data_IF_479286108928
#
_entry.id   IF_479286108928
#
_cell.length_a   1.000
_cell.length_b   1.000
_cell.length_c   1.000
_cell.angle_alpha   90.00
_cell.angle_beta   90.00
_cell.angle_gamma   90.00
#
_symmetry.space_group_name_H-M   'P 1'
#
loop_
_entity.id
_entity.type
_entity.pdbx_description
1 polymer ?
#
# COMPACT_ATOMS: atom_id res chain seq x y z
N UNK A 1 -13.34 -0.88 -27.95
CA UNK A 1 -13.09 -1.46 -26.23
C UNK A 1 -12.24 -0.96 -25.25
N UNK A 2 -11.44 -0.32 -25.59
CA UNK A 2 -9.94 -0.21 -24.99
C UNK A 2 -10.10 0.69 -23.52
N UNK A 3 -11.55 1.44 -23.02
CA UNK A 3 -11.52 2.47 -21.80
C UNK A 3 -12.14 1.47 -20.91
N UNK A 4 -12.05 0.48 -20.73
CA UNK A 4 -12.40 -0.44 -19.75
C UNK A 4 -11.48 -0.82 -18.71
N UNK A 5 -10.35 -1.19 -19.40
CA UNK A 5 -9.08 -2.25 -18.87
C UNK A 5 -8.46 -0.26 -18.02
N UNK A 6 -7.80 0.28 -19.13
CA UNK A 6 -7.15 2.01 -18.38
C UNK A 6 -7.66 2.42 -16.92
N UNK A 7 -9.74 2.19 -16.71
CA UNK A 7 -10.60 2.25 -15.79
C UNK A 7 -10.10 1.47 -14.67
N UNK A 8 -10.30 0.34 -14.74
CA UNK A 8 -10.46 -0.60 -13.84
C UNK A 8 -8.84 -0.75 -13.28
N UNK A 9 -8.18 -0.61 -14.37
CA UNK A 9 -6.34 -0.15 -13.53
C UNK A 9 -6.07 0.80 -12.93
N UNK A 10 -6.96 1.90 -12.98
CA UNK A 10 -6.80 3.28 -12.24
C UNK A 10 -7.27 2.69 -10.64
N UNK A 11 -8.75 2.44 -10.61
CA UNK A 11 -9.04 1.74 -9.74
C UNK A 11 -7.78 1.12 -8.69
N UNK A 12 -7.95 -0.18 -9.29
CA UNK A 12 -6.72 -0.50 -8.75
C UNK A 12 -6.12 -0.28 -7.60
N UNK A 13 -4.91 0.77 -8.63
CA UNK A 13 -4.11 2.34 -7.94
C UNK A 13 -4.81 2.96 -6.77
N UNK A 14 -6.04 3.41 -7.13
CA UNK A 14 -6.52 4.24 -5.97
C UNK A 14 -6.98 3.30 -4.43
N UNK A 15 -7.36 2.13 -5.19
CA UNK A 15 -7.38 1.29 -3.53
C UNK A 15 -6.50 0.96 -2.91
N UNK A 16 -5.36 0.93 -3.82
CA UNK A 16 -3.90 0.84 -2.57
C UNK A 16 -3.32 1.79 -2.02
N UNK A 17 -4.12 2.86 -2.71
CA UNK A 17 -3.35 4.18 -2.59
C UNK A 17 -4.26 5.02 -1.05
N UNK A 18 -5.61 4.14 -1.25
CA UNK A 18 -6.43 4.45 -0.16
C UNK A 18 -6.55 3.45 0.83
N UNK A 19 -5.84 2.63 1.30
CA UNK A 19 -5.32 1.55 2.11
C UNK A 19 -4.06 1.85 2.66
N UNK A 20 -3.09 2.09 1.98
CA UNK A 20 -1.70 2.97 2.59
C UNK A 20 -1.93 4.05 3.37
N UNK A 21 -2.76 5.68 2.80
CA UNK A 21 -3.25 6.11 3.44
C UNK A 21 -3.31 6.14 4.68
N UNK A 22 -4.52 5.09 4.50
CA UNK A 22 -5.45 4.87 5.89
C UNK A 22 -4.47 3.84 7.39
N UNK A 23 -2.88 3.22 6.37
CA UNK A 23 -2.15 3.14 6.97
C UNK A 23 -0.95 3.72 7.68
N UNK A 24 -0.94 5.09 7.05
CA UNK A 24 -0.25 5.58 7.42
C UNK A 24 -0.05 7.16 8.40
N UNK A 25 -1.61 7.01 8.39
CA UNK A 25 -2.11 8.46 8.97
C UNK A 25 -2.14 8.58 10.30
N UNK A 26 -1.14 9.64 10.59
CA UNK A 26 -0.47 10.09 11.30
C UNK A 26 0.91 9.67 11.63
N UNK A 27 1.61 8.89 10.26
CA UNK A 27 2.89 9.01 10.62
C UNK A 27 3.44 10.53 9.61
N UNK A 28 2.74 11.07 9.28
CA UNK A 28 3.06 12.71 8.25
C UNK A 28 4.24 13.16 9.34
N UNK A 29 4.25 13.47 10.26
CA UNK A 29 5.39 13.98 11.00
C UNK A 29 6.71 12.98 10.95
N UNK A 30 7.93 13.58 10.33
CA UNK A 30 9.13 12.26 10.28
C UNK A 30 9.29 11.56 9.14
N UNK A 31 8.09 11.20 8.49
CA UNK A 31 8.14 10.53 7.60
C UNK A 31 7.81 10.94 6.25
N UNK A 32 8.38 10.70 5.04
CA UNK A 32 8.27 10.97 3.88
C UNK A 32 7.66 9.73 2.88
N UNK A 33 6.42 9.91 1.93
CA UNK A 33 6.29 8.54 1.74
C UNK A 33 5.80 9.08 -0.11
N UNK A 34 6.43 7.79 -0.81
CA UNK A 34 6.09 7.78 -2.24
C UNK A 34 5.31 6.48 -2.74
N UNK A 35 4.62 6.57 -3.45
CA UNK A 35 3.53 5.22 -3.80
C UNK A 35 3.62 5.86 -5.71
N UNK A 36 4.71 4.57 -6.23
CA UNK A 36 4.32 4.62 -7.90
C UNK A 36 4.09 3.21 -8.10
N UNK A 37 3.53 3.84 -9.67
CA UNK A 37 2.85 2.45 -10.66
C UNK A 37 3.94 1.94 -11.81
N UNK A 38 5.23 1.48 -12.01
CA UNK A 38 5.43 0.73 -12.57
C UNK A 38 4.74 0.16 -13.99
N UNK A 39 4.63 1.58 -15.18
CA UNK A 39 3.92 1.30 -16.38
C UNK A 39 4.62 -0.01 -16.96
N UNK A 40 5.78 -1.01 -16.75
CA UNK A 40 6.17 -1.71 -17.87
C UNK A 40 5.84 -3.43 -17.08
N UNK A 41 5.47 -3.47 -15.52
CA UNK A 41 5.35 -4.52 -15.16
C UNK A 41 4.28 -4.78 -14.25
N UNK A 42 3.46 -3.88 -14.79
CA UNK A 42 1.97 -3.83 -13.82
C UNK A 42 2.25 -4.15 -11.82
N UNK A 43 3.36 -3.49 -11.47
CA UNK A 43 3.99 -3.07 -10.30
C UNK A 43 3.92 -1.83 -9.70
N UNK A 44 2.84 -2.43 -8.37
CA UNK A 44 3.27 -0.74 -7.48
C UNK A 44 4.13 -0.82 -5.98
N UNK A 45 4.50 0.13 -6.41
CA UNK A 45 6.15 0.40 -4.79
C UNK A 45 5.26 1.63 -4.35
N UNK A 46 5.94 1.02 -3.12
CA UNK A 46 5.70 2.24 -1.75
C UNK A 46 7.25 2.42 -1.25
N UNK A 47 7.18 3.59 -1.51
CA UNK A 47 8.58 4.10 -0.46
C UNK A 47 8.19 4.69 0.99
N UNK A 48 8.57 4.29 1.90
CA UNK A 48 8.34 4.91 2.92
C UNK A 48 10.16 5.30 3.55
N UNK A 49 10.09 6.66 3.53
CA UNK A 49 11.62 7.11 4.34
C UNK A 49 11.19 8.04 5.64
N UNK A 50 12.25 7.60 6.69
CA UNK A 50 11.80 8.27 7.93
C UNK A 50 12.96 9.50 8.11
N UNK A 51 12.97 10.45 8.85
CA UNK A 51 14.09 11.68 9.06
C UNK A 51 15.56 10.82 9.18
N UNK A 52 15.71 9.99 9.67
CA UNK A 52 17.17 9.02 9.86
C UNK A 52 17.71 8.35 8.83
N UNK A 53 16.79 8.97 7.29
CA UNK A 53 16.87 8.39 6.30
C UNK A 53 17.08 7.27 6.07
N UNK A 54 16.35 6.56 6.98
CA UNK A 54 15.81 4.75 6.79
C UNK A 54 14.69 4.45 5.56
N UNK A 55 15.10 3.62 4.93
CA UNK A 55 14.38 3.46 3.38
C UNK A 55 13.31 1.71 4.00
N UNK A 56 11.98 1.82 3.87
CA UNK A 56 11.30 0.94 3.92
C UNK A 56 10.29 0.57 2.69
N UNK A 57 10.63 -0.22 2.01
CA UNK A 57 10.10 -0.35 0.55
C UNK A 57 9.07 -1.69 0.40
N UNK A 58 8.17 -1.81 -0.76
CA UNK A 58 6.90 -2.29 -0.68
C UNK A 58 7.01 -2.65 -2.11
N UNK A 59 7.05 -3.60 -2.97
CA UNK A 59 6.76 -4.33 -3.95
C UNK A 59 5.49 -5.15 -4.27
N UNK A 60 4.32 -4.65 -5.14
CA UNK A 60 2.96 -5.50 -5.04
C UNK A 60 2.82 -5.60 -6.18
N UNK A 61 2.72 -6.85 -7.14
CA UNK A 61 1.90 -7.08 -8.33
C UNK A 61 1.06 -6.82 -8.42
N UNK A 62 -0.16 -6.71 -9.60
CA UNK A 62 -0.97 -6.55 -9.59
C UNK A 62 -1.74 -7.22 -9.25
N UNK A 63 -1.12 -9.09 -10.26
CA UNK A 63 -1.98 -10.43 -9.49
C UNK A 63 -1.93 -10.62 -8.11
N UNK A 64 -1.12 -10.39 -7.51
CA UNK A 64 -0.67 -10.08 -5.79
C UNK A 64 -1.98 -9.71 -5.45
N UNK A 65 -2.28 -8.56 -5.61
CA UNK A 65 -3.32 -7.73 -5.15
C UNK A 65 -4.72 -8.11 -5.63
N UNK A 66 -4.80 -8.77 -6.35
CA UNK A 66 -6.14 -9.62 -7.09
C UNK A 66 -6.27 -10.51 -6.14
N UNK A 67 -5.16 -11.45 -6.12
CA UNK A 67 -5.53 -12.48 -4.98
C UNK A 67 -5.26 -12.39 -3.68
N UNK A 68 -4.46 -11.01 -3.14
CA UNK A 68 -5.25 -10.51 -1.65
C UNK A 68 -6.83 -10.32 -1.36
N UNK A 69 -7.31 -9.34 -2.70
CA UNK A 69 -8.59 -8.58 -2.76
C UNK A 69 -9.52 -10.31 -2.13
N UNK A 70 -9.38 -11.27 -2.96
CA UNK A 70 -10.02 -12.55 -3.23
C UNK A 70 -10.29 -13.32 -1.53
N UNK A 71 -9.24 -13.09 -1.08
CA UNK A 71 -9.18 -13.51 0.51
C UNK A 71 -10.01 -13.07 1.56
N UNK A 72 -9.73 -12.01 1.40
CA UNK A 72 -10.57 -11.21 2.69
C UNK A 72 -10.80 -9.19 2.39
N UNK A 73 -11.95 -8.64 3.12
CA UNK A 73 -11.63 -7.30 2.59
C UNK A 73 -10.61 -6.49 3.46
N UNK A 74 -9.81 -7.25 4.30
CA UNK A 74 -8.70 -6.77 5.10
C UNK A 74 -7.35 -7.48 4.35
N UNK A 75 -6.83 -7.76 3.56
CA UNK A 75 -5.78 -9.49 3.38
C UNK A 75 -4.60 -8.18 2.35
N UNK A 76 -5.52 -6.93 2.19
CA UNK A 76 -4.16 -6.05 1.37
C UNK A 76 -3.56 -5.41 2.21
N UNK A 77 -4.64 -4.48 3.51
CA UNK A 77 -4.12 -4.05 4.49
C UNK A 77 -3.06 -4.46 5.12
N UNK A 78 -3.67 -5.86 5.55
CA UNK A 78 -3.00 -6.87 6.56
C UNK A 78 -1.48 -7.53 6.09
N UNK A 79 -1.63 -7.24 4.72
CA UNK A 79 -0.35 -7.88 3.88
C UNK A 79 0.75 -6.53 3.76
N UNK A 80 0.34 -5.79 3.63
CA UNK A 80 1.11 -3.90 3.45
C UNK A 80 1.26 -4.09 5.12
N UNK A 81 0.73 -3.71 6.13
CA UNK A 81 1.42 -3.65 7.71
C UNK A 81 2.09 -4.92 8.10
N UNK A 82 2.11 -5.91 7.42
CA UNK A 82 2.85 -6.73 8.22
C UNK A 82 4.01 -6.80 6.94
N UNK A 83 4.51 -6.58 5.91
CA UNK A 83 5.58 -6.22 5.59
C UNK A 83 6.51 -5.10 5.70
N UNK A 84 5.56 -4.15 6.10
CA UNK A 84 6.27 -2.82 6.82
C UNK A 84 6.88 -3.40 8.25
N UNK A 85 5.67 -4.00 8.89
CA UNK A 85 6.19 -4.32 10.65
C UNK A 85 8.08 -5.29 10.20
N UNK A 86 7.87 -6.04 8.92
CA UNK A 86 9.32 -6.90 9.07
C UNK A 86 10.47 -5.92 8.69
N UNK A 87 10.14 -4.63 8.15
CA UNK A 87 11.32 -4.11 7.82
C UNK A 87 11.69 -3.30 9.23
N UNK A 88 10.74 -3.21 10.33
CA UNK A 88 11.11 -2.75 11.50
C UNK A 88 10.39 -0.98 11.45
N UNK A 89 9.39 -0.95 10.67
CA UNK A 89 8.14 0.29 10.61
C UNK A 89 7.94 0.33 11.85
N UNK A 90 7.38 1.36 12.92
CA UNK A 90 6.72 0.92 13.62
C UNK A 90 4.83 1.52 13.70
N UNK A 91 4.69 0.70 12.82
CA UNK A 91 3.15 0.50 12.49
C UNK A 91 2.51 0.19 13.85
N UNK A 92 2.12 1.25 14.02
CA UNK A 92 0.75 1.17 15.62
C UNK A 92 -0.43 0.05 15.28
N UNK A 93 -0.65 -1.36 15.81
CA UNK A 93 -1.57 -2.03 15.44
C UNK A 93 -2.94 -1.27 16.01
N UNK A 94 -3.03 -0.42 16.62
CA UNK A 94 -4.22 0.53 17.35
C UNK A 94 -5.06 1.28 16.13
N UNK A 95 -4.51 2.32 15.28
CA UNK A 95 -4.83 2.94 14.25
C UNK A 95 -5.86 1.92 12.90
N UNK A 96 -5.19 1.20 13.15
CA UNK A 96 -6.54 0.04 12.04
C UNK A 96 -7.38 -0.58 13.02
N UNK A 97 -7.98 -0.47 14.43
CA UNK A 97 -8.96 -1.57 14.35
C UNK A 97 -10.15 -0.50 14.14
N UNK A 98 -10.41 -1.48 13.58
CA UNK A 98 -11.80 -1.10 12.44
C UNK A 98 -12.31 0.35 12.66
N UNK A 99 -12.11 1.26 11.98
CA UNK A 99 -13.52 2.29 11.40
C UNK A 99 -14.76 1.26 11.03
N UNK A 100 -15.44 0.74 11.95
CA UNK A 100 -16.82 -0.09 11.36
C UNK A 100 -17.62 0.70 11.45
#
# INVERSE_FOLDING_TARGET
MKKNKKELENRFFEEIVVVVSELLIGYEDGYTFEFTKSEWNETYKLFVIDDSYRDYHLELSKQKVQILKQQSPHALQDFIQFKLKRQGFPINDMLTKWNG
#
